data_IF_936165778646
#
_entry.id   IF_936165778646
#
_cell.length_a   1.000
_cell.length_b   1.000
_cell.length_c   1.000
_cell.angle_alpha   90.00
_cell.angle_beta   90.00
_cell.angle_gamma   90.00
#
_symmetry.space_group_name_H-M   'P 1'
#
loop_
_entity.id
_entity.type
_entity.pdbx_description
1 polymer ?
#
# COMPACT_ATOMS: atom_id res chain seq x y z
N UNK A 1 15.48 24.89 -23.98
CA UNK A 1 14.52 25.58 -22.80
C UNK A 1 13.13 24.80 -22.46
N UNK A 2 12.19 25.10 -23.46
CA UNK A 2 10.79 24.39 -23.39
C UNK A 2 10.98 23.22 -23.46
N UNK A 3 11.22 22.03 -24.32
CA UNK A 3 11.70 20.92 -24.02
C UNK A 3 12.20 19.82 -22.84
N UNK A 4 13.27 20.92 -21.96
CA UNK A 4 13.75 20.36 -20.86
C UNK A 4 12.40 20.21 -19.85
N UNK A 5 11.93 21.43 -19.78
CA UNK A 5 10.75 21.49 -18.60
C UNK A 5 10.02 20.53 -18.96
N UNK A 6 9.23 20.04 -19.52
CA UNK A 6 8.50 18.32 -20.22
C UNK A 6 8.90 17.70 -19.81
N UNK A 7 10.25 17.04 -19.75
CA UNK A 7 10.67 16.03 -20.02
C UNK A 7 10.96 16.12 -18.14
N UNK A 8 11.14 16.85 -17.79
CA UNK A 8 11.46 16.90 -15.72
C UNK A 8 9.90 16.88 -15.11
N UNK A 9 8.63 17.16 -16.24
CA UNK A 9 7.52 17.32 -15.58
C UNK A 9 6.47 15.88 -15.68
N UNK A 10 7.50 15.30 -16.27
CA UNK A 10 7.19 13.87 -16.54
C UNK A 10 7.53 12.83 -15.61
N UNK A 11 8.75 13.17 -15.74
CA UNK A 11 9.81 12.39 -14.41
C UNK A 11 9.07 12.55 -12.99
N UNK A 12 8.87 13.62 -12.65
CA UNK A 12 8.25 13.60 -11.35
C UNK A 12 6.46 13.12 -11.39
N UNK A 13 5.89 13.21 -12.07
CA UNK A 13 4.27 12.60 -12.01
C UNK A 13 4.28 10.94 -12.02
N UNK A 14 5.98 10.50 -12.53
CA UNK A 14 5.94 8.94 -12.62
C UNK A 14 6.21 8.16 -11.02
N UNK A 15 6.86 9.20 -10.48
CA UNK A 15 7.68 9.00 -8.91
C UNK A 15 6.78 9.55 -7.69
N UNK A 16 5.64 9.92 -7.87
CA UNK A 16 4.88 10.65 -7.05
C UNK A 16 3.15 10.12 -6.93
N UNK A 17 2.88 8.67 -7.65
CA UNK A 17 2.06 8.45 -7.08
C UNK A 17 1.57 7.85 -5.71
N UNK A 18 2.82 7.00 -4.90
CA UNK A 18 2.33 6.50 -3.55
C UNK A 18 3.45 7.20 -2.99
N UNK A 19 3.27 8.25 -2.36
CA UNK A 19 3.86 9.47 -1.56
C UNK A 19 2.60 8.82 0.03
N UNK A 20 3.11 8.50 0.67
CA UNK A 20 2.26 7.62 1.90
C UNK A 20 2.58 8.73 2.67
N UNK A 21 0.91 9.12 3.13
CA UNK A 21 0.49 10.09 4.18
C UNK A 21 1.62 10.20 5.87
N UNK A 22 1.82 11.87 6.61
CA UNK A 22 2.32 11.47 7.36
C UNK A 22 1.69 10.66 8.49
N UNK A 23 0.37 10.47 8.59
CA UNK A 23 -0.05 9.60 9.62
C UNK A 23 0.11 8.04 9.48
N UNK A 24 -0.16 8.08 7.70
CA UNK A 24 0.64 6.64 7.62
C UNK A 24 1.97 6.07 7.90
N UNK A 25 3.12 7.42 7.69
CA UNK A 25 4.18 7.22 8.17
C UNK A 25 4.49 6.60 9.46
N UNK A 26 3.66 7.32 10.86
CA UNK A 26 4.00 6.87 11.78
C UNK A 26 3.49 5.44 12.46
N UNK A 27 2.08 4.88 12.07
CA UNK A 27 1.41 3.55 12.03
C UNK A 27 2.51 2.85 11.65
N UNK A 28 3.14 3.23 9.84
CA UNK A 28 4.14 2.07 9.35
C UNK A 28 5.42 2.10 10.72
N UNK A 29 5.71 3.10 10.88
CA UNK A 29 7.14 2.62 12.11
C UNK A 29 6.81 2.01 13.22
N UNK A 30 5.71 2.06 13.97
CA UNK A 30 5.10 1.02 14.79
C UNK A 30 5.15 -0.09 14.32
N UNK A 31 4.69 -0.60 13.03
CA UNK A 31 4.32 -1.79 12.53
C UNK A 31 5.62 -2.52 12.29
N UNK A 32 6.57 -2.07 11.69
CA UNK A 32 7.93 -2.01 11.06
C UNK A 32 8.93 -2.28 12.21
N UNK A 33 8.89 -1.55 13.46
CA UNK A 33 9.14 -2.22 14.72
C UNK A 33 8.29 -3.00 15.78
N UNK A 34 7.73 -3.38 15.28
CA UNK A 34 7.04 -4.79 15.76
C UNK A 34 6.91 -6.22 15.31
N UNK A 35 7.64 -5.74 14.14
CA UNK A 35 8.07 -7.14 13.06
C UNK A 35 9.31 -6.93 12.71
N UNK A 36 9.98 -5.99 13.90
CA UNK A 36 11.52 -6.62 13.78
C UNK A 36 12.37 -5.96 12.67
N UNK A 37 12.11 -5.29 11.89
CA UNK A 37 12.69 -4.46 10.51
C UNK A 37 13.13 -3.23 10.55
N UNK A 38 14.53 -2.64 9.99
CA UNK A 38 15.03 -1.57 10.93
C UNK A 38 14.61 -0.32 9.79
N UNK A 39 14.00 -0.25 9.41
CA UNK A 39 13.58 1.16 9.04
C UNK A 39 12.27 0.86 8.15
N UNK A 40 11.56 1.80 7.73
CA UNK A 40 10.82 2.48 7.19
C UNK A 40 10.77 1.92 5.37
N UNK A 41 11.88 2.43 4.98
CA UNK A 41 12.10 2.00 4.01
C UNK A 41 12.76 0.59 3.44
N UNK A 42 12.84 -0.28 4.56
CA UNK A 42 12.81 -1.66 4.40
C UNK A 42 11.22 -2.20 3.79
N UNK A 43 10.40 -1.53 4.62
CA UNK A 43 8.98 -2.39 4.39
C UNK A 43 8.91 -2.04 2.61
N UNK A 44 8.96 -0.32 2.27
CA UNK A 44 8.62 -0.54 1.01
C UNK A 44 9.99 -0.49 -0.30
N UNK A 45 10.65 -1.26 0.05
CA UNK A 45 12.20 -1.76 -0.64
C UNK A 45 12.36 -3.08 -0.50
N UNK A 46 11.93 -3.74 0.13
CA UNK A 46 11.84 -5.07 0.46
C UNK A 46 11.59 -6.66 -0.21
N UNK A 47 11.87 -7.59 -0.88
CA UNK A 47 11.06 -9.00 -0.88
C UNK A 47 9.63 -8.95 -0.02
N UNK A 48 8.66 -8.63 -1.27
CA UNK A 48 7.14 -9.06 -0.32
C UNK A 48 7.28 -10.05 0.45
N UNK A 49 8.06 -11.33 -0.04
CA UNK A 49 7.79 -12.61 0.41
C UNK A 49 8.79 -12.64 1.28
N UNK A 50 9.17 -11.67 2.11
CA UNK A 50 9.79 -11.58 3.77
C UNK A 50 8.66 -11.71 4.59
N UNK A 51 9.20 -12.86 5.74
CA UNK A 51 7.61 -13.17 6.56
C UNK A 51 7.54 -11.89 7.63
N UNK A 52 8.88 -10.61 7.81
CA UNK A 52 8.55 -9.81 8.32
C UNK A 52 7.94 -8.39 7.96
N UNK A 53 8.27 -8.57 6.06
CA UNK A 53 7.40 -7.32 5.88
C UNK A 53 6.11 -8.09 5.42
N UNK A 54 5.68 -9.06 5.24
CA UNK A 54 4.24 -9.84 5.54
C UNK A 54 3.55 -9.50 6.97
N UNK A 55 4.23 -9.54 8.30
CA UNK A 55 3.87 -8.60 9.66
C UNK A 55 3.12 -7.48 9.89
N UNK A 56 4.33 -6.83 9.04
CA UNK A 56 4.68 -5.37 9.24
C UNK A 56 2.92 -4.78 8.55
N UNK A 57 2.82 -5.49 7.08
CA UNK A 57 1.65 -5.25 6.48
C UNK A 57 0.54 -5.83 7.10
N UNK A 58 0.30 -6.86 7.76
CA UNK A 58 -0.92 -7.28 8.26
C UNK A 58 -1.35 -6.38 9.39
N UNK A 59 0.43 -5.65 10.76
CA UNK A 59 -0.28 -4.45 11.71
C UNK A 59 -0.37 -3.39 11.18
N UNK A 60 -0.37 -3.13 9.82
CA UNK A 60 -0.41 -2.10 9.18
C UNK A 60 -2.30 -1.92 8.35
N UNK A 61 -2.61 -2.75 7.93
CA UNK A 61 -3.64 -3.08 7.95
C UNK A 61 -5.05 -3.57 8.66
N UNK A 62 -4.72 -3.89 10.01
CA UNK A 62 -5.70 -4.24 11.67
C UNK A 62 -5.64 -2.89 11.98
N UNK A 63 -4.25 -2.03 11.80
CA UNK A 63 -4.30 -0.79 12.45
C UNK A 63 -5.31 0.37 11.84
N UNK A 64 -5.21 0.19 10.59
CA UNK A 64 -6.46 1.15 9.42
C UNK A 64 -8.15 0.56 9.37
N UNK A 65 -7.98 -0.86 10.26
CA UNK A 65 -9.30 -1.19 10.86
C UNK A 65 -9.36 -1.97 9.37
N UNK A 66 -9.04 -2.21 7.89
CA UNK A 66 -8.89 -2.63 7.04
C UNK A 66 -9.09 -4.22 6.71
N UNK A 67 -7.86 -4.99 7.58
CA UNK A 67 -8.03 -6.28 7.86
C UNK A 67 -8.58 -6.59 9.24
N UNK A 68 -10.19 -7.36 8.73
CA UNK A 68 -10.88 -7.50 10.02
C UNK A 68 -11.38 -8.98 9.58
N UNK A 69 -10.99 -10.48 11.05
CA UNK A 69 -11.40 -11.12 10.92
C UNK A 69 -10.94 -12.07 9.99
N UNK A 70 -9.69 -11.61 9.58
CA UNK A 70 -8.52 -12.49 8.35
C UNK A 70 -8.80 -12.22 6.74
N UNK A 71 -9.93 -10.52 6.72
CA UNK A 71 -10.45 -10.46 5.33
C UNK A 71 -10.50 -8.84 5.11
N UNK A 72 -9.65 -8.25 4.15
CA UNK A 72 -9.89 -7.10 3.62
C UNK A 72 -11.37 -6.87 3.76
N UNK A 73 -11.49 -5.63 4.17
CA UNK A 73 -13.04 -4.91 4.22
C UNK A 73 -13.10 -4.16 3.02
N UNK A 74 -13.89 -3.91 1.94
CA UNK A 74 -13.54 -3.40 0.91
C UNK A 74 -14.46 -1.77 0.81
N UNK A 75 -15.23 -1.77 2.01
CA UNK A 75 -15.33 -0.23 2.32
C UNK A 75 -14.60 1.05 2.75
N UNK A 76 -14.39 -0.01 4.02
CA UNK A 76 -12.98 0.84 4.57
C UNK A 76 -11.33 0.61 4.11
N UNK A 77 -11.46 0.12 2.96
CA UNK A 77 -9.88 0.24 2.34
C UNK A 77 -9.85 1.18 1.42
N UNK A 78 -11.30 1.38 0.64
CA UNK A 78 -11.63 2.43 -0.10
C UNK A 78 -11.63 3.90 0.41
N UNK A 79 -12.11 4.07 2.01
CA UNK A 79 -12.08 5.34 2.67
C UNK A 79 -10.71 5.56 2.80
N UNK A 80 -9.44 4.56 3.18
CA UNK A 80 -8.96 4.77 3.87
C UNK A 80 -7.83 5.18 2.48
N UNK A 81 -8.01 4.49 1.66
CA UNK A 81 -7.10 4.50 0.62
C UNK A 81 -7.33 5.82 -0.51
N UNK A 82 -8.61 6.35 -0.56
CA UNK A 82 -8.80 7.70 -1.08
C UNK A 82 -8.62 9.12 -0.34
N UNK A 83 -8.81 8.72 1.02
CA UNK A 83 -7.94 10.02 2.12
C UNK A 83 -7.14 10.15 2.39
N UNK A 84 -6.49 8.75 2.00
CA UNK A 84 -4.59 9.01 1.82
C UNK A 84 -3.91 9.25 0.81
N UNK A 85 -4.55 9.49 -0.36
CA UNK A 85 -4.69 9.83 -2.00
C UNK A 85 -5.44 10.84 -2.20
N UNK A 86 -5.29 11.98 -2.32
CA UNK A 86 -6.46 13.48 -2.91
C UNK A 86 -6.16 13.21 -4.17
N UNK A 87 -4.92 13.08 -4.78
CA UNK A 87 -4.71 12.97 -6.09
C UNK A 87 -5.41 11.74 -7.10
N UNK A 88 -6.09 10.98 -6.29
CA UNK A 88 -6.59 9.15 -6.69
C UNK A 88 -7.36 9.90 -8.03
N UNK A 89 -7.25 8.68 -8.92
CA UNK A 89 -7.34 9.30 -10.43
C UNK A 89 -8.28 8.41 -10.31
N UNK A 90 -9.98 8.27 -11.29
CA UNK A 90 -11.13 6.86 -11.72
C UNK A 90 -10.58 5.68 -11.93
N UNK A 91 -9.07 5.15 -12.25
CA UNK A 91 -8.67 3.90 -12.52
C UNK A 91 -8.36 3.34 -11.15
N UNK A 92 -8.53 4.13 -10.00
CA UNK A 92 -7.59 3.75 -8.70
C UNK A 92 -8.64 2.54 -8.30
N UNK A 93 -10.27 3.66 -8.29
CA UNK A 93 -11.81 2.62 -7.38
C UNK A 93 -11.66 1.05 -7.71
N UNK A 94 -11.47 0.75 -9.11
CA UNK A 94 -11.68 -0.68 -9.13
C UNK A 94 -10.38 -1.51 -9.63
N UNK A 95 -8.98 -1.17 -9.10
CA UNK A 95 -8.01 -1.46 -9.59
C UNK A 95 -7.56 -1.90 -7.75
N UNK A 96 -8.39 -1.15 -6.94
CA UNK A 96 -8.06 -1.51 -5.05
C UNK A 96 -9.07 -3.03 -5.20
N UNK A 97 -10.46 -2.42 -5.59
CA UNK A 97 -11.62 -3.11 -5.34
C UNK A 97 -11.06 -5.31 -6.43
N UNK A 98 -10.09 -5.02 -7.08
CA UNK A 98 -9.73 -6.07 -7.34
C UNK A 98 -8.62 -6.84 -6.69
N UNK A 99 -7.67 -6.13 -6.21
CA UNK A 99 -7.03 -6.28 -4.98
C UNK A 99 -7.44 -6.91 -3.45
N UNK A 100 -8.80 -6.20 -3.42
CA UNK A 100 -9.35 -6.90 -2.51
C UNK A 100 -9.99 -8.31 -2.53
N UNK A 101 -10.61 -8.24 -3.76
CA UNK A 101 -10.96 -9.66 -4.15
C UNK A 101 -9.62 -10.72 -4.35
N UNK A 102 -8.60 -10.17 -4.93
CA UNK A 102 -7.56 -11.25 -5.23
C UNK A 102 -6.95 -11.84 -3.57
N UNK A 103 -6.95 -10.42 -2.42
CA UNK A 103 -6.28 -10.90 -1.24
C UNK A 103 -7.18 -11.70 -0.49
N UNK A 104 -8.50 -11.66 -0.54
CA UNK A 104 -9.79 -12.30 0.29
C UNK A 104 -9.88 -13.95 -0.41
N UNK A 105 -9.15 -14.43 -1.38
CA UNK A 105 -9.00 -15.67 -1.44
C UNK A 105 -7.78 -16.41 -1.27
N UNK A 106 -7.15 -15.35 -0.77
CA UNK A 106 -5.77 -16.13 0.28
C UNK A 106 -6.34 -17.12 1.40
N UNK A 107 -5.80 -18.08 2.14
CA UNK A 107 -6.13 -18.85 2.90
C UNK A 107 -5.82 -18.34 4.43
N UNK A 108 -4.98 -17.46 4.46
CA UNK A 108 -4.38 -16.52 5.82
C UNK A 108 -4.32 -15.66 6.20
N UNK A 109 -4.48 -14.71 7.32
CA UNK A 109 -4.42 -13.07 7.31
C UNK A 109 -3.49 -12.84 7.06
N UNK A 110 -1.79 -13.46 6.99
CA UNK A 110 -0.67 -12.94 6.37
C UNK A 110 -0.47 -12.71 5.07
N UNK A 111 -0.82 -14.00 4.31
CA UNK A 111 -0.66 -14.12 2.70
C UNK A 111 -2.05 -12.85 2.30
N UNK A 112 -3.64 -12.62 3.01
CA UNK A 112 -3.94 -11.91 2.78
C UNK A 112 -3.27 -10.58 2.69
N UNK A 113 -2.69 -10.34 3.91
CA UNK A 113 -1.77 -8.93 3.95
C UNK A 113 -1.22 -8.83 2.95
N UNK A 114 -0.14 -9.48 2.65
CA UNK A 114 0.28 -9.76 1.97
C UNK A 114 0.19 -9.30 0.60
N UNK A 115 -0.64 -10.09 -0.19
CA UNK A 115 -1.41 -10.19 -1.69
C UNK A 115 -2.12 -8.87 -1.40
N UNK A 116 -2.81 -8.06 -0.85
CA UNK A 116 -3.35 -7.09 -0.50
C UNK A 116 -2.15 -5.09 -0.68
N UNK A 117 -1.58 -5.87 0.02
CA UNK A 117 -0.34 -4.87 -0.22
C UNK A 117 0.74 -5.03 -1.41
N UNK A 118 0.76 -6.24 -2.14
CA UNK A 118 1.52 -6.40 -3.00
C UNK A 118 1.13 -5.81 -4.65
N UNK A 119 -0.40 -6.65 -4.75
CA UNK A 119 -1.16 -6.34 -5.49
C UNK A 119 -1.88 -4.32 -5.79
N UNK A 120 -1.80 -4.02 -4.71
CA UNK A 120 -2.09 -2.26 -4.74
C UNK A 120 -0.33 -1.43 -5.12
N UNK A 121 0.71 -2.23 -4.80
CA UNK A 121 1.78 -1.53 -5.42
C UNK A 121 2.29 -1.48 -6.59
N UNK A 122 1.76 -2.82 -7.07
CA UNK A 122 2.36 -3.24 -8.46
C UNK A 122 1.11 -2.77 -9.38
N UNK A 123 -0.26 -2.58 -9.06
CA UNK A 123 -1.22 -1.75 -9.83
C UNK A 123 -1.22 -0.19 -9.37
N UNK A 124 -0.93 -0.11 -8.37
CA UNK A 124 -1.59 1.76 -7.84
C UNK A 124 -0.47 2.10 -8.13
N UNK A 125 1.06 1.90 -7.49
CA UNK A 125 2.24 2.73 -7.29
C UNK A 125 2.66 2.50 -8.68
N UNK A 126 3.03 1.59 -9.20
CA UNK A 126 3.88 1.35 -10.40
C UNK A 126 2.73 1.23 -11.76
N UNK A 127 1.95 1.90 -11.72
CA UNK A 127 1.15 1.54 -12.95
C UNK A 127 1.08 3.37 -13.60
#
# INVERSE_FOLDING_TARGET
MKSLVLILSIIVAVYGQCEVPDDMKEMAKDCVKEAGLPDFMSFVKFNHDDPKVKAAAACMLKKSGTLVNGKIDLDKSLDVIMNAHPSSNDSWKPRIIECVVTANNEGNEGEVAYTMHKCFYEKICLA
#
